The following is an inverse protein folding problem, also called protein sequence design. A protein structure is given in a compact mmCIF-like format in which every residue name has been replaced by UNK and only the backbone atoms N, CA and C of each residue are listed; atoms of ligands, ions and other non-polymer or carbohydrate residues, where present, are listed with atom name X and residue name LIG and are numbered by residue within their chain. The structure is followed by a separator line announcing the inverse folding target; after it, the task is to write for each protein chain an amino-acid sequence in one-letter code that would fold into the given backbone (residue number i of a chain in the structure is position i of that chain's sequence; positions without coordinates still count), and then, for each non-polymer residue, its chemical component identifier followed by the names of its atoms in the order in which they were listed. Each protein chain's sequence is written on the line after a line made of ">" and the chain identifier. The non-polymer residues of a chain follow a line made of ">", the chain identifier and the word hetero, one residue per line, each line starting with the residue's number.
data_IF_949680335241
#
_entry.id   IF_949680335241
#
_cell.length_a   1.000
_cell.length_b   1.000
_cell.length_c   1.000
_cell.angle_alpha   90.00
_cell.angle_beta   90.00
_cell.angle_gamma   90.00
#
_symmetry.space_group_name_H-M   'P 1'
#
loop_
_entity.id
_entity.type
_entity.pdbx_description
1 polymer ?
#
# COMPACT_ATOMS: atom_id res chain seq x y z
N UNK A 1 49.68 4.41 -23.03
CA UNK A 1 48.00 5.59 -22.52
C UNK A 1 47.22 4.86 -21.83
N UNK A 2 47.14 4.34 -20.74
CA UNK A 2 46.12 4.66 -19.61
C UNK A 2 45.24 5.47 -20.10
N UNK A 3 43.74 4.86 -19.86
CA UNK A 3 42.69 5.73 -18.66
C UNK A 3 41.74 4.90 -18.37
N UNK A 4 42.27 3.99 -16.95
CA UNK A 4 41.14 3.77 -16.34
C UNK A 4 40.17 4.35 -15.97
N UNK A 5 39.00 4.79 -16.36
CA UNK A 5 38.13 5.81 -15.68
C UNK A 5 37.68 4.48 -13.89
N UNK A 6 38.30 4.85 -13.63
CA UNK A 6 37.94 4.39 -12.29
C UNK A 6 36.15 5.16 -11.81
N UNK A 7 35.42 4.63 -12.01
CA UNK A 7 34.31 4.77 -11.32
C UNK A 7 33.84 4.54 -10.35
N UNK A 8 34.72 4.93 -9.16
CA UNK A 8 35.02 4.76 -7.72
C UNK A 8 33.40 3.14 -7.48
N UNK A 9 33.68 2.42 -6.47
CA UNK A 9 32.96 1.54 -6.23
C UNK A 9 31.97 1.88 -5.53
N UNK A 10 32.29 3.44 -5.06
CA UNK A 10 31.54 4.14 -3.79
C UNK A 10 30.51 4.88 -4.64
N UNK A 11 30.40 4.92 -5.56
CA UNK A 11 29.39 5.90 -6.61
C UNK A 11 28.01 4.83 -7.31
N UNK A 12 28.82 3.78 -7.19
CA UNK A 12 28.02 2.81 -7.93
C UNK A 12 26.97 1.78 -6.51
N UNK A 13 27.88 2.14 -5.25
CA UNK A 13 27.31 1.51 -3.93
C UNK A 13 25.94 2.86 -4.02
N UNK A 14 26.45 4.31 -4.05
CA UNK A 14 25.63 4.96 -3.36
C UNK A 14 24.10 5.12 -4.36
N UNK A 15 24.41 4.38 -5.80
CA UNK A 15 22.99 4.18 -6.33
C UNK A 15 22.66 3.57 -6.50
N UNK A 16 22.83 2.09 -5.47
CA UNK A 16 22.41 0.44 -5.19
C UNK A 16 21.63 0.55 -4.82
N UNK A 17 21.16 1.42 -3.19
CA UNK A 17 20.35 1.81 -2.41
C UNK A 17 19.38 2.77 -2.48
N UNK A 18 19.55 3.65 -3.60
CA UNK A 18 18.83 5.03 -3.51
C UNK A 18 17.14 4.68 -3.59
N UNK A 19 16.93 3.36 -3.81
CA UNK A 19 15.18 2.80 -3.26
C UNK A 19 15.07 3.06 -2.23
N UNK A 20 16.24 2.33 -1.50
CA UNK A 20 15.92 2.67 0.20
C UNK A 20 15.72 3.52 0.60
N UNK A 21 16.71 4.92 0.08
CA UNK A 21 17.22 5.86 0.92
C UNK A 21 15.94 7.14 0.76
N UNK A 22 15.33 6.46 -0.79
CA UNK A 22 13.96 7.86 -1.48
C UNK A 22 13.01 6.94 -0.10
N UNK A 23 12.84 5.66 0.41
CA UNK A 23 11.53 5.32 1.51
C UNK A 23 11.87 5.65 2.72
N UNK A 24 13.12 5.87 3.11
CA UNK A 24 13.33 6.93 4.33
C UNK A 24 13.25 8.15 4.05
N UNK A 25 13.28 8.84 3.36
CA UNK A 25 12.59 10.37 3.12
C UNK A 25 11.24 10.34 3.07
N UNK A 26 10.68 9.45 2.60
CA UNK A 26 9.04 8.54 2.65
C UNK A 26 8.50 9.10 3.97
N UNK A 27 9.41 8.39 5.00
CA UNK A 27 8.56 8.55 6.40
C UNK A 27 8.20 10.21 6.56
N UNK A 28 9.15 11.52 6.21
CA UNK A 28 8.46 12.46 6.32
C UNK A 28 6.68 12.44 6.04
N UNK A 29 6.61 11.64 5.65
CA UNK A 29 4.93 11.86 5.51
C UNK A 29 3.74 11.71 6.62
N UNK A 30 4.44 10.60 7.67
CA UNK A 30 3.96 10.06 8.39
C UNK A 30 4.42 10.63 10.09
N UNK A 31 5.05 12.24 9.98
CA UNK A 31 5.54 12.88 11.14
C UNK A 31 4.03 13.28 12.00
N UNK A 32 4.20 13.07 13.29
CA UNK A 32 2.89 13.32 14.07
C UNK A 32 2.48 14.89 13.81
N UNK A 33 1.72 15.75 13.52
CA UNK A 33 1.25 16.88 13.01
C UNK A 33 -0.36 17.08 13.35
N UNK A 34 -0.90 17.96 14.12
CA UNK A 34 -2.58 18.31 13.41
C UNK A 34 -2.07 20.01 12.70
N UNK A 35 -2.67 19.33 11.37
CA UNK A 35 -2.46 20.54 10.24
C UNK A 35 -3.43 21.10 10.38
N UNK A 36 -3.77 22.61 10.51
CA UNK A 36 -5.20 23.47 10.52
C UNK A 36 -5.09 23.43 8.59
N UNK A 37 -5.98 22.90 7.76
CA UNK A 37 -6.00 22.78 6.35
C UNK A 37 -6.51 24.01 5.61
N UNK A 38 -7.49 24.68 7.18
CA UNK A 38 -8.37 26.31 6.86
C UNK A 38 -9.06 26.18 8.32
N UNK A 39 -9.57 27.70 7.96
CA UNK A 39 -10.17 27.90 9.53
C UNK A 39 -11.25 27.34 9.96
N UNK A 40 -11.25 26.37 11.00
CA UNK A 40 -11.84 25.25 11.57
C UNK A 40 -11.72 23.50 10.68
N UNK A 41 -10.82 23.61 9.65
CA UNK A 41 -10.59 22.08 9.51
C UNK A 41 -9.17 21.83 9.60
N UNK A 42 -9.47 20.76 10.68
CA UNK A 42 -7.70 19.89 11.01
C UNK A 42 -7.97 18.72 10.47
N UNK A 43 -6.31 18.26 10.24
CA UNK A 43 -5.75 17.06 10.04
C UNK A 43 -5.16 16.56 10.70
N UNK A 44 -5.50 15.38 11.63
CA UNK A 44 -4.37 14.71 12.87
C UNK A 44 -3.63 13.59 11.94
N UNK A 45 -2.47 14.06 11.17
CA UNK A 45 -1.29 13.32 10.39
C UNK A 45 -0.22 12.16 11.57
N UNK A 46 0.18 11.20 10.79
CA UNK A 46 0.92 10.18 11.65
C UNK A 46 1.13 9.91 12.90
N UNK A 47 -0.05 10.00 13.36
CA UNK A 47 -0.70 9.54 14.78
C UNK A 47 -0.79 7.79 14.63
N UNK A 48 -1.56 7.84 13.88
CA UNK A 48 -1.75 6.25 13.61
C UNK A 48 -1.36 5.58 11.75
N UNK A 49 -1.98 4.76 11.58
CA UNK A 49 -2.14 4.04 10.50
C UNK A 49 -2.55 5.05 9.36
N UNK A 50 -3.86 5.67 9.15
CA UNK A 50 -4.97 6.66 8.76
C UNK A 50 -4.76 8.19 9.45
N UNK A 51 -5.13 9.00 8.60
CA UNK A 51 -5.49 10.46 8.98
C UNK A 51 -6.83 10.40 9.77
N UNK A 52 -7.26 11.29 10.81
CA UNK A 52 -8.27 11.58 11.05
C UNK A 52 -8.32 12.89 10.97
N UNK A 53 -9.97 13.40 10.82
CA UNK A 53 -10.19 14.99 10.07
C UNK A 53 -11.29 15.73 11.01
N UNK A 54 -10.93 16.74 11.58
CA UNK A 54 -11.92 17.50 12.74
C UNK A 54 -12.26 18.40 12.12
N UNK A 55 -13.31 18.51 12.23
CA UNK A 55 -14.53 19.70 11.47
C UNK A 55 -14.95 20.38 12.54
N UNK A 56 -14.87 21.72 12.47
CA UNK A 56 -15.55 22.31 13.72
C UNK A 56 -16.78 23.25 13.22
N UNK A 57 -18.31 23.05 13.60
CA UNK A 57 -19.60 23.32 13.31
C UNK A 57 -19.69 24.85 14.43
N UNK A 58 -20.50 24.86 14.03
CA UNK A 58 -21.62 25.98 15.07
C UNK A 58 -21.59 25.67 16.58
N UNK A 59 -22.30 24.45 16.62
CA UNK A 59 -22.84 24.03 17.47
C UNK A 59 -22.43 22.55 18.22
N UNK A 60 -20.63 22.08 17.62
CA UNK A 60 -20.35 20.98 17.72
C UNK A 60 -19.35 20.62 16.69
N UNK A 61 -18.76 19.40 16.46
CA UNK A 61 -17.68 18.98 15.57
C UNK A 61 -18.17 18.50 14.55
N UNK A 62 -17.01 17.21 13.85
CA UNK A 62 -17.65 16.25 12.95
C UNK A 62 -16.05 15.76 13.02
N UNK A 63 -16.01 14.38 13.00
CA UNK A 63 -15.12 13.28 12.67
C UNK A 63 -14.99 12.79 11.73
N UNK A 64 -13.95 12.29 10.34
CA UNK A 64 -14.43 11.91 9.05
C UNK A 64 -12.89 10.95 9.81
N UNK A 65 -13.22 9.58 9.68
CA UNK A 65 -12.31 8.56 10.16
C UNK A 65 -12.21 8.63 11.58
N UNK A 66 -11.73 7.67 12.09
CA UNK A 66 -11.43 7.07 13.85
C UNK A 66 -10.16 6.39 14.06
N UNK A 67 -9.16 6.36 13.15
CA UNK A 67 -7.82 5.33 13.64
C UNK A 67 -8.21 4.09 13.82
N UNK A 68 -7.06 3.22 14.07
CA UNK A 68 -6.81 1.65 13.84
C UNK A 68 -7.00 1.38 15.34
N UNK A 69 -7.28 1.73 16.43
CA UNK A 69 -7.56 2.06 17.71
C UNK A 69 -7.97 2.33 18.58
N UNK A 70 -8.53 2.45 19.85
CA UNK A 70 -8.74 3.57 20.67
C UNK A 70 -7.35 4.11 21.46
N UNK A 71 -6.25 3.86 21.62
CA UNK A 71 -5.37 4.08 21.55
C UNK A 71 -4.79 5.36 20.96
N UNK A 72 -4.57 5.30 19.87
CA UNK A 72 -4.44 6.24 19.06
C UNK A 72 -5.28 6.91 18.63
N UNK A 73 -6.44 7.10 19.04
CA UNK A 73 -7.72 7.85 19.36
C UNK A 73 -7.06 8.69 20.56
N UNK A 74 -7.21 8.41 21.13
CA UNK A 74 -6.92 9.32 22.43
C UNK A 74 -5.75 10.21 22.31
N UNK A 75 -4.44 9.18 21.60
CA UNK A 75 -3.40 10.49 21.57
C UNK A 75 -4.02 11.51 20.49
N UNK A 76 -5.03 11.10 19.37
CA UNK A 76 -5.24 12.04 18.40
C UNK A 76 -6.66 13.16 18.88
N UNK A 77 -7.57 13.10 19.93
CA UNK A 77 -8.33 13.47 20.72
C UNK A 77 -7.62 14.71 21.70
N UNK A 78 -6.60 13.94 22.30
CA UNK A 78 -5.69 15.07 22.76
C UNK A 78 -4.81 15.39 22.15
N UNK A 79 -4.46 15.29 20.64
CA UNK A 79 -3.62 16.71 19.88
C UNK A 79 -5.02 17.50 19.40
N UNK A 80 -5.60 16.91 19.11
CA UNK A 80 -6.57 17.93 18.78
C UNK A 80 -7.24 19.31 20.15
N UNK A 81 -7.25 18.49 21.17
CA UNK A 81 -7.31 19.74 22.12
C UNK A 81 -8.73 20.69 22.41
N UNK A 82 -8.39 21.69 22.62
CA UNK A 82 -9.43 23.07 22.20
C UNK A 82 -10.00 23.24 21.10
N UNK A 83 -9.38 22.84 20.18
CA UNK A 83 -9.89 22.82 18.35
C UNK A 83 -11.46 22.08 18.70
N UNK A 84 -11.65 20.62 19.50
CA UNK A 84 -12.64 20.23 19.39
C UNK A 84 -14.00 20.77 20.04
N UNK A 85 -14.70 21.16 19.68
CA UNK A 85 -16.12 21.66 19.81
C UNK A 85 -16.80 20.83 20.42
N UNK A 86 -17.58 20.07 21.52
CA UNK A 86 -18.48 19.48 21.94
C UNK A 86 -19.87 20.08 21.58
N UNK A 87 -20.50 19.09 21.73
CA UNK A 87 -20.44 17.25 21.37
C UNK A 87 -20.33 17.73 20.13
N UNK A 88 -19.32 16.35 19.68
CA UNK A 88 -18.91 15.50 18.40
C UNK A 88 -20.83 14.92 18.11
N UNK A 89 -21.40 15.67 16.82
CA UNK A 89 -22.50 15.71 16.33
C UNK A 89 -22.30 14.14 14.96
N UNK A 90 -21.12 13.68 14.82
CA UNK A 90 -21.46 13.17 13.59
C UNK A 90 -19.67 12.50 13.93
N UNK A 91 -20.09 11.38 13.43
CA UNK A 91 -18.47 10.46 12.96
C UNK A 91 -18.93 9.69 11.36
N UNK A 92 -17.66 10.50 10.42
CA UNK A 92 -18.15 9.95 8.96
C UNK A 92 -17.25 8.79 9.20
N UNK A 93 -17.27 7.21 8.68
CA UNK A 93 -16.31 6.35 8.00
C UNK A 93 -16.18 6.57 6.46
N UNK A 94 -15.34 6.61 6.18
CA UNK A 94 -14.53 6.84 4.89
C UNK A 94 -14.93 5.41 4.21
N UNK A 95 -14.25 4.28 5.03
CA UNK A 95 -14.56 2.87 4.08
C UNK A 95 -14.44 1.98 5.35
N UNK A 96 -14.28 0.88 5.26
CA UNK A 96 -14.50 -0.56 6.58
C UNK A 96 -13.02 -1.27 6.72
N UNK A 97 -11.87 -0.57 6.34
CA UNK A 97 -11.07 -0.41 6.42
C UNK A 97 -10.44 -0.19 7.99
N UNK A 98 -9.79 -1.27 9.19
CA UNK A 98 -10.08 -1.14 10.58
C UNK A 98 -9.24 0.11 11.08
N UNK A 99 -8.09 0.85 10.07
CA UNK A 99 -7.24 2.13 10.21
C UNK A 99 -8.21 3.09 10.37
N UNK A 100 -9.17 2.93 9.66
CA UNK A 100 -10.41 4.77 9.56
C UNK A 100 -11.51 3.89 10.84
N UNK A 101 -11.72 3.49 11.40
CA UNK A 101 -12.93 2.65 11.84
C UNK A 101 -12.39 1.85 13.63
N UNK A 102 -11.70 1.81 13.57
CA UNK A 102 -11.12 1.16 14.54
C UNK A 102 -11.01 2.54 16.00
N UNK A 103 -11.40 2.99 16.05
CA UNK A 103 -11.35 4.17 17.71
C UNK A 103 -12.75 4.92 17.52
N UNK A 104 -13.64 4.68 16.70
CA UNK A 104 -14.90 5.48 17.06
C UNK A 104 -15.31 5.75 18.38
N UNK A 105 -15.19 4.70 19.75
CA UNK A 105 -15.70 4.68 21.08
C UNK A 105 -15.08 6.33 21.94
N UNK A 106 -13.88 6.65 21.19
CA UNK A 106 -13.08 7.61 22.04
C UNK A 106 -13.73 9.22 21.57
N UNK A 107 -14.11 8.70 20.21
CA UNK A 107 -14.57 10.01 19.59
C UNK A 107 -15.75 10.64 20.20
N UNK A 108 -16.85 9.51 20.05
CA UNK A 108 -18.34 9.82 20.52
C UNK A 108 -18.42 9.88 21.85
N UNK A 109 -17.38 9.36 22.91
CA UNK A 109 -17.61 9.43 24.06
C UNK A 109 -18.76 9.35 24.62
N UNK A 110 -19.80 10.94 25.27
CA UNK A 110 -20.77 10.66 25.86
C UNK A 110 -21.78 11.53 24.77
N UNK A 111 -21.22 11.79 24.08
CA UNK A 111 -21.72 12.95 23.12
C UNK A 111 -23.41 12.03 22.22
N UNK A 112 -23.08 10.93 21.36
CA UNK A 112 -23.67 10.06 20.71
C UNK A 112 -23.56 10.40 19.72
N UNK A 113 -22.66 10.77 18.76
CA UNK A 113 -22.95 11.44 17.41
C UNK A 113 -23.47 10.04 16.73
N UNK A 114 -24.27 10.92 15.41
CA UNK A 114 -24.64 10.15 14.21
C UNK A 114 -23.22 9.51 13.66
N UNK A 115 -23.33 8.79 13.12
CA UNK A 115 -22.30 7.72 12.35
C UNK A 115 -22.64 7.59 11.03
N UNK A 116 -22.27 7.84 10.21
CA UNK A 116 -22.17 7.88 8.78
C UNK A 116 -21.31 6.85 7.77
N UNK A 117 -21.99 6.39 7.17
CA UNK A 117 -21.02 5.91 5.86
C UNK A 117 -21.89 5.04 4.54
N UNK A 118 -21.61 4.60 3.71
CA UNK A 118 -21.85 4.21 2.76
C UNK A 118 -22.47 2.88 3.15
N UNK A 119 -23.79 2.16 2.33
CA UNK A 119 -24.33 1.15 3.19
C UNK A 119 -23.60 -0.32 2.75
N UNK A 120 -22.81 -0.06 1.86
CA UNK A 120 -22.15 -1.13 1.57
C UNK A 120 -20.98 -1.20 2.43
N UNK A 121 -20.64 -0.68 3.51
CA UNK A 121 -20.08 -0.64 4.63
C UNK A 121 -20.18 -2.06 5.85
N UNK A 122 -21.69 -1.49 5.54
CA UNK A 122 -22.56 -2.42 6.46
C UNK A 122 -22.02 -4.08 6.17
N UNK A 123 -22.12 -4.31 4.79
CA UNK A 123 -22.24 -5.25 4.35
C UNK A 123 -21.01 -6.01 3.75
N UNK A 124 -20.02 -5.01 4.03
CA UNK A 124 -18.43 -5.76 3.73
C UNK A 124 -18.27 -6.78 4.35
N UNK A 125 -17.52 -7.68 3.58
CA UNK A 125 -16.74 -8.92 3.73
C UNK A 125 -15.47 -8.76 4.95
N UNK A 126 -15.36 -9.21 5.52
CA UNK A 126 -13.86 -9.34 6.29
C UNK A 126 -12.88 -9.19 4.79
N UNK A 127 -11.96 -8.91 4.70
CA UNK A 127 -10.65 -9.61 3.74
C UNK A 127 -9.92 -10.77 4.27
N UNK A 128 -10.55 -11.70 3.52
CA UNK A 128 -9.67 -13.42 3.47
C UNK A 128 -8.58 -13.04 2.82
N UNK A 129 -7.09 -12.60 3.40
CA UNK A 129 -5.71 -12.27 2.69
C UNK A 129 -5.33 -13.91 2.59
N UNK A 130 -4.31 -13.99 2.27
CA UNK A 130 -3.13 -15.06 2.04
C UNK A 130 -2.79 -15.90 3.06
N UNK A 131 -2.88 -16.69 3.54
CA UNK A 131 -2.19 -16.87 4.64
C UNK A 131 -0.78 -16.58 4.58
N UNK A 132 0.10 -16.76 5.68
CA UNK A 132 1.12 -16.33 5.85
C UNK A 132 2.14 -17.72 5.43
N UNK A 133 3.05 -17.60 4.25
CA UNK A 133 3.33 -18.66 3.76
C UNK A 133 5.13 -18.30 3.68
N UNK A 134 6.08 -19.07 4.52
CA UNK A 134 7.47 -18.93 4.80
C UNK A 134 7.67 -17.91 5.72
N UNK A 135 7.02 -17.48 6.39
CA UNK A 135 7.06 -16.14 7.74
C UNK A 135 6.33 -14.89 6.68
N UNK A 136 6.43 -15.21 5.88
CA UNK A 136 6.37 -13.57 4.83
C UNK A 136 4.95 -12.45 5.74
N UNK A 137 5.54 -11.41 5.43
CA UNK A 137 4.67 -10.35 6.14
C UNK A 137 4.97 -8.99 4.78
N UNK A 138 3.84 -8.62 4.40
CA UNK A 138 3.59 -7.49 3.47
C UNK A 138 4.04 -5.94 4.48
N UNK A 139 3.46 -5.92 5.65
CA UNK A 139 3.79 -5.06 6.41
C UNK A 139 4.70 -5.18 7.25
N UNK A 140 5.71 -5.82 7.76
CA UNK A 140 7.02 -6.07 8.64
C UNK A 140 6.77 -6.11 9.90
N UNK A 141 5.47 -6.91 10.35
CA UNK A 141 4.83 -6.40 12.26
C UNK A 141 6.19 -7.02 12.83
N UNK A 142 6.70 -7.96 12.72
CA UNK A 142 7.73 -8.81 13.55
C UNK A 142 8.91 -8.33 13.19
N UNK A 143 9.27 -7.35 12.12
CA UNK A 143 10.82 -7.16 11.94
C UNK A 143 11.61 -6.31 12.99
N UNK A 144 12.79 -6.81 12.78
CA UNK A 144 13.29 -5.65 14.23
C UNK A 144 13.49 -4.03 14.11
N UNK A 145 13.50 -3.50 14.90
CA UNK A 145 13.47 -1.96 14.60
C UNK A 145 14.76 -1.60 13.80
N UNK A 146 15.53 -2.06 13.64
CA UNK A 146 16.94 -1.75 12.35
C UNK A 146 16.52 -2.17 11.39
N UNK A 147 16.25 -2.95 11.09
CA UNK A 147 15.53 -3.88 9.66
C UNK A 147 13.80 -2.65 9.13
N UNK A 148 13.13 -2.18 9.78
CA UNK A 148 12.30 -1.56 9.57
C UNK A 148 12.50 -0.16 9.29
N UNK A 149 11.77 0.19 8.00
CA UNK A 149 11.87 1.84 7.60
C UNK A 149 10.16 2.48 7.94
N UNK A 150 9.06 2.17 6.84
CA UNK A 150 8.03 2.15 7.72
C UNK A 150 7.20 1.26 6.42
N UNK A 151 5.74 1.36 6.00
CA UNK A 151 4.63 0.50 5.23
C UNK A 151 3.97 1.09 4.10
N UNK A 152 5.01 2.11 3.56
CA UNK A 152 4.59 2.67 2.44
C UNK A 152 2.83 3.76 2.21
N UNK A 153 2.38 3.58 2.97
CA UNK A 153 1.33 4.48 3.41
C UNK A 153 0.91 5.11 4.69
N UNK A 154 1.59 4.36 5.76
CA UNK A 154 1.72 4.56 7.16
C UNK A 154 3.60 4.37 7.58
N UNK A 155 3.47 4.77 8.63
CA UNK A 155 5.14 4.80 9.82
C UNK A 155 5.16 3.85 9.98
N UNK A 156 4.04 2.91 10.79
CA UNK A 156 4.14 1.78 11.05
C UNK A 156 2.55 0.64 11.08
N UNK A 157 2.60 -0.51 10.97
CA UNK A 157 0.87 -1.31 10.70
C UNK A 157 0.67 -2.38 12.32
N UNK A 158 0.28 -1.85 13.09
CA UNK A 158 -0.14 -3.06 14.47
C UNK A 158 1.65 -3.15 15.06
N UNK A 159 2.56 -3.19 15.09
CA UNK A 159 3.74 -3.00 15.49
C UNK A 159 3.97 -2.95 17.18
N UNK A 160 3.33 -1.30 17.04
CA UNK A 160 3.33 -0.62 18.50
C UNK A 160 1.84 -0.73 19.15
N UNK A 161 1.02 -0.99 18.34
CA UNK A 161 -0.63 -0.57 18.53
C UNK A 161 -0.94 -1.58 17.57
N UNK A 162 -1.53 -2.42 18.45
CA UNK A 162 -2.37 -3.15 16.85
C UNK A 162 -3.21 -2.71 16.61
N UNK A 163 -3.63 -2.75 15.23
CA UNK A 163 -5.16 -2.49 14.51
C UNK A 163 -6.18 -3.62 15.26
N UNK A 164 -7.64 -3.21 15.79
CA UNK A 164 -8.41 -3.61 16.96
C UNK A 164 -9.56 -2.79 15.99
N UNK A 165 -10.95 -4.03 16.66
CA UNK A 165 -12.43 -3.49 16.02
C UNK A 165 -12.92 -3.24 17.25
N UNK A 166 -12.10 -3.11 18.42
CA UNK A 166 -13.04 -2.64 19.64
C UNK A 166 -12.96 -1.24 19.85
N UNK A 167 -12.70 -0.41 19.14
CA UNK A 167 -13.90 1.25 19.26
C UNK A 167 -14.62 0.91 18.28
N UNK A 168 -15.14 0.18 17.52
CA UNK A 168 -15.80 0.27 16.24
C UNK A 168 -17.15 0.89 16.75
N UNK A 169 -18.24 1.71 16.24
CA UNK A 169 -19.36 1.69 16.52
C UNK A 169 -20.26 1.55 15.08
N UNK A 170 -21.05 0.98 15.34
CA UNK A 170 -21.97 0.64 13.89
C UNK A 170 -22.25 1.95 13.45
N UNK A 171 -22.51 2.10 11.77
CA UNK A 171 -23.21 3.06 11.16
C UNK A 171 -24.54 3.19 11.41
N UNK A 172 -24.80 4.55 12.36
CA UNK A 172 -26.49 4.56 12.11
C UNK A 172 -27.26 5.27 11.24
N UNK A 173 -26.37 6.22 10.59
CA UNK A 173 -26.94 6.23 9.12
C UNK A 173 -26.27 6.14 8.10
N UNK A 174 -26.89 5.49 6.99
CA UNK A 174 -26.20 5.26 5.84
C UNK A 174 -27.26 5.91 4.75
N UNK A 175 -26.19 5.76 2.94
CA UNK A 175 -26.81 6.10 2.15
C UNK A 175 -26.57 5.14 1.07
N UNK A 176 -27.27 5.28 -0.46
CA UNK A 176 -26.54 3.68 -1.04
C UNK A 176 -26.86 4.55 -2.49
N UNK A 177 -26.26 6.07 -2.89
CA UNK A 177 -26.37 6.22 -4.04
C UNK A 177 -25.32 7.07 -4.28
N UNK A 178 -25.36 8.00 -5.27
CA UNK A 178 -24.09 8.61 -5.63
C UNK A 178 -23.49 9.42 -4.64
N UNK A 179 -24.31 10.36 -4.49
CA UNK A 179 -23.76 11.06 -3.18
C UNK A 179 -24.96 11.18 -2.67
N UNK A 180 -24.76 12.17 -1.30
CA UNK A 180 -25.55 12.63 -0.11
C UNK A 180 -25.52 14.10 0.74
N UNK A 181 -26.33 14.72 0.41
CA UNK A 181 -25.76 16.22 0.56
C UNK A 181 -26.21 16.29 2.09
N UNK A 182 -25.40 16.67 3.01
CA UNK A 182 -25.93 16.75 5.09
C UNK A 182 -25.75 18.61 5.10
N UNK A 183 -26.44 18.35 6.01
CA UNK A 183 -25.77 19.88 6.82
C UNK A 183 -25.64 19.49 8.74
N UNK A 184 -24.54 19.30 8.72
CA UNK A 184 -24.18 19.02 10.64
C UNK A 184 -23.67 19.98 11.36
N UNK A 185 -23.86 20.15 12.15
CA UNK A 185 -23.58 21.16 13.32
C UNK A 185 -23.25 22.45 12.15
N UNK A 186 -24.09 22.75 11.58
CA UNK A 186 -24.50 24.02 10.34
C UNK A 186 -23.24 23.97 9.57
N UNK A 187 -22.22 23.09 9.10
CA UNK A 187 -21.55 22.81 8.19
C UNK A 187 -22.51 22.07 6.93
N UNK A 188 -22.29 22.94 5.83
CA UNK A 188 -23.06 22.12 4.89
C UNK A 188 -21.79 21.16 4.41
N UNK A 189 -22.25 19.76 3.40
CA UNK A 189 -20.99 18.90 3.23
C UNK A 189 -21.60 18.00 2.32
N UNK A 190 -21.09 17.20 1.70
CA UNK A 190 -21.62 16.09 0.96
C UNK A 190 -21.41 14.58 0.94
N UNK A 191 -21.56 13.42 1.18
CA UNK A 191 -21.27 12.11 1.07
C UNK A 191 -20.90 11.79 -0.29
N UNK A 192 -19.38 11.50 -1.20
CA UNK A 192 -19.49 11.00 -2.36
C UNK A 192 -19.53 9.73 -2.69
N UNK A 193 -20.08 8.59 -2.77
CA UNK A 193 -19.95 7.28 -3.36
C UNK A 193 -18.50 7.49 -4.08
N UNK A 194 -17.74 6.58 -4.34
CA UNK A 194 -16.17 6.50 -4.90
C UNK A 194 -15.55 5.68 -4.53
N UNK A 195 -16.17 4.56 -5.12
CA UNK A 195 -15.30 2.91 -4.88
C UNK A 195 -14.08 3.38 -5.43
N UNK A 196 -12.95 2.67 -4.98
CA UNK A 196 -11.25 2.46 -4.93
C UNK A 196 -10.81 1.59 -4.92
N UNK A 197 -9.97 2.30 -3.68
CA UNK A 197 -8.96 0.84 -2.64
C UNK A 197 -9.77 0.08 -2.18
N UNK A 198 -11.31 0.65 -1.49
CA UNK A 198 -12.11 0.04 -1.45
C UNK A 198 -13.63 -0.51 -2.04
N UNK A 199 -14.20 -0.96 -2.00
CA UNK A 199 -15.38 -1.13 -2.73
C UNK A 199 -16.63 -0.31 -2.22
N UNK A 200 -16.76 -0.13 -1.20
CA UNK A 200 -17.51 0.64 -0.22
C UNK A 200 -17.43 2.78 0.08
N UNK A 201 -15.92 2.40 -0.43
CA UNK A 201 -14.96 3.85 -0.35
C UNK A 201 -15.88 5.14 -0.68
N UNK A 202 -16.08 6.37 0.46
CA UNK A 202 -16.72 7.64 0.12
C UNK A 202 -15.34 8.77 0.17
N UNK A 203 -15.81 9.45 -0.34
CA UNK A 203 -14.97 11.07 -0.22
C UNK A 203 -15.98 12.34 0.72
N UNK A 204 -15.12 13.17 1.15
CA UNK A 204 -16.48 13.90 1.95
C UNK A 204 -15.94 14.92 1.32
N UNK A 205 -16.68 16.36 0.81
CA UNK A 205 -16.18 17.16 0.21
C UNK A 205 -16.94 18.22 0.93
N UNK A 206 -16.24 19.31 1.39
CA UNK A 206 -16.70 20.80 2.15
C UNK A 206 -17.04 21.85 0.47
N UNK A 207 -18.07 22.35 0.10
CA UNK A 207 -18.07 23.03 -0.86
C UNK A 207 -17.73 24.66 -0.52
N UNK A 208 -17.47 24.57 0.40
CA UNK A 208 -16.46 26.37 1.28
C UNK A 208 -15.61 25.62 2.12
N UNK A 209 -14.55 25.72 2.14
CA UNK A 209 -13.74 26.60 1.13
C UNK A 209 -13.22 25.79 0.40
N UNK A 210 -14.13 24.15 -0.48
CA UNK A 210 -13.28 23.68 -1.37
C UNK A 210 -12.54 22.92 -0.93
N UNK A 211 -12.57 21.74 0.20
CA UNK A 211 -11.89 21.05 0.54
C UNK A 211 -12.56 19.19 0.54
N UNK A 212 -11.44 18.83 0.25
CA UNK A 212 -11.67 17.47 -0.33
C UNK A 212 -10.89 16.30 0.98
N UNK A 213 -12.22 15.70 1.76
CA UNK A 213 -11.51 14.55 2.11
C UNK A 213 -11.77 13.16 1.39
N UNK A 214 -10.67 12.68 0.65
CA UNK A 214 -10.89 11.56 -0.11
C UNK A 214 -10.71 10.27 0.56
N UNK A 215 -10.39 10.12 1.63
CA UNK A 215 -10.14 8.56 1.94
C UNK A 215 -9.45 7.62 0.98
N UNK A 216 -9.51 7.06 0.45
CA UNK A 216 -8.34 5.85 0.26
C UNK A 216 -8.40 5.90 -1.03
N UNK A 217 -9.15 6.71 -1.74
CA UNK A 217 -9.52 6.82 -3.12
C UNK A 217 -7.82 7.56 -3.97
N UNK A 218 -7.16 8.78 -3.35
CA UNK A 218 -6.24 9.41 -3.44
C UNK A 218 -5.28 8.97 -2.15
N UNK A 219 -3.60 8.79 -2.36
CA UNK A 219 -2.49 8.19 -1.47
C UNK A 219 -1.75 9.05 -2.40
N UNK A 220 -0.60 9.31 -1.48
CA UNK A 220 0.72 10.12 -2.14
C UNK A 220 1.75 9.51 -2.42
N UNK A 221 1.23 8.01 -3.31
CA UNK A 221 2.31 7.16 -4.00
C UNK A 221 1.43 6.18 -4.75
N UNK A 222 2.07 5.33 -5.95
CA UNK A 222 1.34 4.62 -6.56
C UNK A 222 0.40 3.46 -5.83
N UNK A 223 -0.81 3.44 -6.23
CA UNK A 223 -1.62 2.75 -5.42
C UNK A 223 -1.79 1.29 -5.51
N UNK A 224 -1.91 0.76 -4.72
CA UNK A 224 -1.96 -0.99 -4.40
C UNK A 224 -3.09 -1.24 -5.10
N UNK A 225 -3.26 -1.81 -6.30
CA UNK A 225 -4.26 -2.06 -7.40
C UNK A 225 -4.28 -3.86 -7.07
N UNK A 226 -3.21 -4.45 -6.83
CA UNK A 226 -2.90 -5.45 -6.72
C UNK A 226 -2.22 -5.77 -5.13
N UNK A 227 -2.89 -5.72 -4.10
CA UNK A 227 -1.98 -5.71 -3.43
C UNK A 227 -1.20 -7.61 -2.98
N UNK A 228 0.22 -7.17 -2.75
CA UNK A 228 0.86 -8.80 -2.36
C UNK A 228 0.32 -9.44 -1.02
N UNK A 229 -0.49 -8.98 -0.17
CA UNK A 229 -0.67 -9.70 1.36
C UNK A 229 -1.92 -10.46 0.55
N UNK A 230 -1.86 -10.14 -0.61
CA UNK A 230 -3.11 -11.69 -1.56
C UNK A 230 -5.03 -11.24 -0.94
N UNK A 231 -5.18 -10.08 -1.75
CA UNK A 231 -6.27 -9.75 -1.85
C UNK A 231 -6.71 -9.85 -3.64
N UNK A 232 -8.59 -9.51 -3.54
CA UNK A 232 -8.97 -9.48 -4.71
C UNK A 232 -8.14 -8.02 -5.48
N UNK A 233 -8.05 -8.05 -6.77
CA UNK A 233 -7.82 -6.61 -8.12
C UNK A 233 -8.70 -5.66 -7.34
N UNK A 234 -8.21 -4.48 -7.07
CA UNK A 234 -9.25 -3.02 -6.87
C UNK A 234 -9.97 -2.70 -8.22
N UNK A 235 -11.03 -2.46 -7.88
CA UNK A 235 -11.61 -2.23 -9.41
C UNK A 235 -11.29 -1.36 -10.06
N UNK A 236 -10.28 -1.05 -11.00
CA UNK A 236 -9.59 0.48 -11.85
C UNK A 236 -10.51 1.28 -12.28
N UNK A 237 -11.49 0.85 -13.51
CA UNK A 237 -12.61 1.72 -13.84
C UNK A 237 -13.25 2.46 -13.07
N UNK A 238 -13.89 1.59 -11.92
CA UNK A 238 -14.79 2.14 -10.71
C UNK A 238 -13.60 3.69 -10.23
N UNK A 239 -12.14 2.85 -9.90
CA UNK A 239 -11.39 3.75 -9.00
C UNK A 239 -11.16 5.59 -10.16
N UNK A 240 -10.99 4.81 -11.57
CA UNK A 240 -10.47 5.97 -12.44
C UNK A 240 -11.54 6.93 -12.59
N UNK A 241 -13.40 6.45 -12.92
CA UNK A 241 -14.38 6.86 -12.77
C UNK A 241 -14.64 7.86 -11.21
N UNK A 242 -14.38 7.61 -10.32
CA UNK A 242 -14.55 7.80 -8.91
C UNK A 242 -13.15 9.30 -8.78
N UNK A 243 -11.86 9.02 -9.40
CA UNK A 243 -11.35 10.45 -9.62
C UNK A 243 -11.73 11.20 -10.46
N UNK A 244 -12.02 10.91 -11.47
CA UNK A 244 -12.93 11.65 -12.50
C UNK A 244 -13.80 12.77 -11.91
N UNK A 245 -14.39 12.26 -10.90
CA UNK A 245 -15.88 12.99 -10.21
C UNK A 245 -14.68 13.81 -8.91
N UNK A 246 -13.54 13.35 -8.60
CA UNK A 246 -12.84 14.04 -7.48
C UNK A 246 -12.42 15.64 -8.08
N UNK A 247 -11.82 14.87 -9.40
CA UNK A 247 -10.90 16.08 -10.19
C UNK A 247 -11.74 17.51 -10.67
N UNK A 248 -13.10 16.77 -11.41
CA UNK A 248 -14.49 17.85 -11.45
C UNK A 248 -14.77 18.72 -10.36
N UNK A 249 -14.96 18.45 -9.29
CA UNK A 249 -14.97 19.48 -7.66
C UNK A 249 -14.34 20.51 -7.70
N UNK A 250 -12.27 20.84 -8.44
CA UNK A 250 -11.27 21.71 -8.28
C UNK A 250 -11.20 21.83 -6.95
N UNK A 251 -10.96 21.22 -6.05
CA UNK A 251 -10.47 21.20 -4.35
C UNK A 251 -9.10 22.02 -4.60
N UNK A 252 -9.58 22.84 -3.39
CA UNK A 252 -8.50 23.96 -3.04
C UNK A 252 -7.09 23.17 -1.99
N UNK A 253 -8.06 22.01 -0.97
CA UNK A 253 -7.39 21.50 -0.05
C UNK A 253 -7.70 19.60 -0.55
N UNK A 254 -6.72 18.92 -0.02
CA UNK A 254 -6.87 17.77 -0.33
C UNK A 254 -6.60 16.96 0.87
N UNK A 255 -7.09 15.88 1.94
CA UNK A 255 -6.57 15.35 2.93
C UNK A 255 -7.34 14.08 2.73
N UNK A 256 -6.16 13.43 2.20
CA UNK A 256 -5.82 11.77 1.63
C UNK A 256 -6.27 11.50 3.59
N UNK A 257 -6.87 9.83 2.92
CA UNK A 257 -6.96 8.99 3.89
C UNK A 257 -5.31 8.72 4.72
N UNK A 258 -4.49 8.51 4.31
CA UNK A 258 -2.93 8.59 4.61
C UNK A 258 -2.10 9.81 4.20
N UNK A 259 -0.82 10.04 4.70
CA UNK A 259 0.22 10.92 4.19
C UNK A 259 -0.25 12.20 4.69
N UNK A 260 0.61 13.15 4.18
CA UNK A 260 0.37 13.92 4.71
C UNK A 260 -0.14 15.11 3.21
N UNK A 261 -1.08 16.46 3.88
CA UNK A 261 -2.19 17.00 3.32
C UNK A 261 -1.88 18.02 2.25
N UNK A 262 -2.52 18.72 0.83
CA UNK A 262 -2.72 19.29 0.02
C UNK A 262 -3.15 20.49 0.33
N UNK A 263 -2.18 21.92 -0.04
CA UNK A 263 -2.71 22.77 0.61
C UNK A 263 -2.67 24.06 -0.36
N UNK A 264 -2.54 23.49 -1.79
CA UNK A 264 -2.95 24.56 -2.87
C UNK A 264 -3.74 23.92 -3.77
N UNK A 265 -4.70 24.65 -4.79
CA UNK A 265 -5.97 24.18 -5.62
C UNK A 265 -5.13 23.76 -6.88
N UNK A 266 -3.71 24.34 -7.22
CA UNK A 266 -2.47 24.20 -8.48
C UNK A 266 -2.01 22.46 -8.48
N UNK A 267 -1.46 22.18 -7.23
CA UNK A 267 -1.26 20.86 -6.57
C UNK A 267 -2.22 20.15 -6.37
N UNK A 268 -3.32 20.12 -5.84
CA UNK A 268 -4.37 19.47 -5.80
C UNK A 268 -4.65 18.72 -7.14
N UNK A 269 -4.80 20.02 -8.46
CA UNK A 269 -5.22 19.07 -9.81
C UNK A 269 -4.59 18.57 -10.07
N UNK A 270 -3.19 18.55 -9.97
CA UNK A 270 -1.80 18.23 -10.48
C UNK A 270 -2.01 16.92 -9.88
N UNK A 271 -2.03 16.58 -8.82
CA UNK A 271 -1.94 15.14 -8.35
C UNK A 271 -2.82 14.40 -8.39
N UNK A 272 -4.39 15.09 -8.42
CA UNK A 272 -5.24 13.90 -8.55
C UNK A 272 -5.63 13.60 -10.16
N UNK A 273 -4.91 14.22 -11.03
CA UNK A 273 -4.64 14.15 -12.53
C UNK A 273 -3.87 13.42 -12.82
N UNK A 274 -2.62 13.53 -12.05
CA UNK A 274 -1.67 12.40 -12.03
C UNK A 274 -1.45 11.24 -11.79
N UNK A 275 -2.19 11.06 -10.74
CA UNK A 275 -2.69 9.69 -9.90
C UNK A 275 -4.22 9.33 -11.18
N UNK A 276 -5.13 9.81 -11.22
CA UNK A 276 -5.65 9.39 -12.67
C UNK A 276 -5.22 8.43 -13.73
N UNK A 277 -4.34 9.20 -14.16
CA UNK A 277 -4.08 9.27 -15.63
C UNK A 277 -2.93 7.91 -15.21
N UNK A 278 -1.98 7.92 -14.36
CA UNK A 278 -0.98 6.76 -14.23
C UNK A 278 -1.87 5.21 -13.82
N UNK A 279 -3.05 5.43 -13.16
CA UNK A 279 -3.87 4.13 -13.01
C UNK A 279 -4.59 3.94 -14.53
N UNK A 280 -4.74 4.76 -14.34
CA UNK A 280 -5.95 4.81 -16.31
C UNK A 280 -4.54 4.04 -17.31
N UNK A 281 -3.37 4.50 -17.57
CA UNK A 281 -2.40 4.06 -18.36
C UNK A 281 -2.08 2.60 -18.04
N UNK A 282 -1.84 2.34 -16.99
CA UNK A 282 -1.37 0.42 -16.40
C UNK A 282 -2.48 -0.29 -16.93
N UNK A 283 -4.06 0.49 -16.86
CA UNK A 283 -4.84 -0.63 -17.06
C UNK A 283 -5.14 -0.27 -18.57
N UNK A 284 -5.00 0.98 -19.33
CA UNK A 284 -5.14 0.39 -20.81
C UNK A 284 -4.37 -0.54 -21.59
N UNK A 285 -2.75 -0.26 -21.31
CA UNK A 285 -1.83 -0.70 -21.40
C UNK A 285 -1.73 -2.44 -20.88
N UNK A 286 -2.33 -2.57 -19.59
CA UNK A 286 -2.44 -3.83 -19.44
C UNK A 286 -3.15 -4.92 -20.76
N UNK A 287 -4.36 -4.13 -20.83
CA UNK A 287 -5.47 -4.78 -21.72
C UNK A 287 -5.45 -4.77 -22.95
N UNK A 288 -4.64 -3.99 -23.52
CA UNK A 288 -4.27 -3.92 -25.16
C UNK A 288 -3.24 -5.14 -24.94
N UNK A 289 -2.49 -5.36 -24.62
CA UNK A 289 -1.35 -6.47 -24.16
C UNK A 289 -2.01 -7.53 -23.91
N UNK A 290 -2.84 -7.60 -23.07
CA UNK A 290 -4.01 -9.06 -23.28
C UNK A 290 -4.58 -9.49 -24.38
N UNK A 291 -5.07 -8.48 -24.84
CA UNK A 291 -5.72 -8.72 -26.38
C UNK A 291 -4.94 -8.65 -27.04
N UNK A 292 -3.72 -8.70 -27.32
CA UNK A 292 -2.62 -9.17 -28.24
C UNK A 292 -1.61 -9.90 -27.86
N UNK A 293 -2.42 -11.32 -27.10
CA UNK A 293 -1.85 -12.15 -26.61
C UNK A 293 -0.65 -12.39 -25.67
N UNK A 294 -0.11 -11.37 -24.70
CA UNK A 294 0.65 -10.85 -24.31
C UNK A 294 0.53 -11.74 -22.74
N UNK A 295 1.47 -12.59 -22.39
CA UNK A 295 1.99 -12.82 -21.00
C UNK A 295 1.59 -12.34 -20.00
N UNK A 296 1.29 -12.43 -18.50
CA UNK A 296 1.64 -11.28 -17.37
C UNK A 296 3.02 -11.36 -17.46
N UNK A 297 3.85 -12.14 -17.73
CA UNK A 297 5.27 -11.59 -17.45
C UNK A 297 6.17 -10.81 -18.50
N UNK A 298 5.61 -11.20 -20.01
CA UNK A 298 5.92 -9.96 -20.93
C UNK A 298 5.23 -9.08 -20.56
N UNK A 299 4.11 -8.63 -19.99
CA UNK A 299 3.65 -7.50 -19.88
C UNK A 299 4.42 -6.46 -18.67
N UNK A 300 4.55 -7.34 -17.80
CA UNK A 300 5.36 -6.67 -16.87
C UNK A 300 6.91 -5.99 -17.14
N UNK A 301 7.04 -6.59 -18.08
CA UNK A 301 8.54 -5.74 -18.82
C UNK A 301 7.68 -5.01 -19.69
N UNK A 302 6.59 -4.97 -20.55
CA UNK A 302 6.73 -3.67 -21.41
C UNK A 302 5.68 -2.63 -21.06
N UNK A 303 5.07 -2.98 -19.73
CA UNK A 303 4.32 -1.73 -19.48
C UNK A 303 5.09 -0.95 -18.41
N UNK A 304 5.24 0.38 -19.01
CA UNK A 304 5.84 0.98 -18.00
C UNK A 304 4.95 2.90 -18.07
N UNK A 305 5.24 3.16 -17.22
CA UNK A 305 4.50 4.43 -17.02
C UNK A 305 5.45 5.53 -17.77
N UNK A 306 4.76 6.47 -18.86
CA UNK A 306 5.75 7.24 -19.48
C UNK A 306 6.41 8.07 -18.41
N UNK A 307 7.35 8.63 -19.20
CA UNK A 307 8.48 9.00 -17.92
C UNK A 307 8.59 10.59 -16.88
N UNK A 308 7.11 11.66 -17.81
CA UNK A 308 6.46 12.05 -17.13
C UNK A 308 5.74 12.00 -16.05
N UNK A 309 5.11 10.90 -15.68
CA UNK A 309 4.13 9.87 -14.75
C UNK A 309 5.10 9.06 -13.94
N UNK A 310 5.90 8.31 -14.11
CA UNK A 310 7.13 7.56 -13.93
C UNK A 310 8.19 8.68 -12.38
N UNK A 311 7.91 10.32 -12.80
CA UNK A 311 9.12 10.45 -12.08
C UNK A 311 7.77 11.52 -11.48
N UNK A 312 7.00 11.21 -11.22
CA UNK A 312 5.57 12.47 -10.79
C UNK A 312 5.44 11.95 -8.98
N UNK A 313 5.82 12.86 -7.83
CA UNK A 313 5.86 12.53 -6.79
C UNK A 313 4.79 11.39 -5.92
N UNK A 314 3.57 12.03 -6.66
CA UNK A 314 2.28 11.39 -6.11
C UNK A 314 2.22 9.62 -6.74
N UNK A 315 3.10 8.85 -7.65
CA UNK A 315 2.99 8.00 -8.29
C UNK A 315 4.43 7.28 -7.90
N UNK A 316 5.65 7.48 -7.08
CA UNK A 316 6.24 6.76 -7.04
C UNK A 316 5.68 5.87 -6.07
N UNK A 317 6.66 4.65 -6.10
CA UNK A 317 5.95 3.22 -5.60
C UNK A 317 6.00 2.42 -4.48
N UNK A 318 6.10 3.42 -3.18
CA UNK A 318 6.34 2.88 -1.99
C UNK A 318 5.44 1.96 -1.50
N UNK A 319 3.86 2.05 -1.82
CA UNK A 319 3.09 0.77 -1.78
C UNK A 319 2.09 -0.22 -2.96
N UNK A 320 2.14 0.22 -3.62
CA UNK A 320 1.95 -0.48 -4.85
C UNK A 320 2.65 -0.22 -6.08
N UNK A 321 2.78 -1.25 -6.76
CA UNK A 321 3.63 -0.69 -8.28
C UNK A 321 2.98 -1.38 -9.90
N UNK A 322 3.32 -0.76 -10.55
CA UNK A 322 3.00 -1.50 -11.97
C UNK A 322 2.96 -2.25 -12.32
N UNK A 323 4.57 -3.06 -11.82
CA UNK A 323 4.39 -4.62 -12.17
C UNK A 323 3.42 -5.38 -11.38
N UNK A 324 2.83 -5.52 -9.80
CA UNK A 324 1.54 -5.78 -9.77
C UNK A 324 0.70 -5.47 -10.17
N UNK A 325 0.47 -4.33 -10.29
CA UNK A 325 -1.08 -4.17 -10.75
C UNK A 325 -1.29 -4.78 -12.39
N UNK A 326 -0.48 -4.77 -13.30
CA UNK A 326 -0.29 -5.54 -14.04
C UNK A 326 -0.55 -7.01 -13.65
N UNK A 327 -0.30 -7.59 -13.20
CA UNK A 327 -0.74 -8.78 -13.04
C UNK A 327 -1.96 -9.18 -12.19
N UNK A 328 -2.60 -8.13 -11.57
CA UNK A 328 -3.67 -8.08 -10.69
C UNK A 328 -5.03 -7.91 -11.81
N UNK A 329 -4.84 -6.96 -12.85
CA UNK A 329 -5.45 -6.93 -14.09
C UNK A 329 -5.52 -7.73 -15.20
N UNK A 330 -4.31 -8.65 -15.07
CA UNK A 330 -4.35 -9.39 -15.96
C UNK A 330 -5.05 -10.74 -15.83
N UNK A 331 -4.76 -11.31 -13.77
CA UNK A 331 -5.48 -11.94 -13.52
C UNK A 331 -6.86 -11.77 -13.46
N UNK A 332 -7.67 -10.53 -13.03
CA UNK A 332 -9.05 -10.37 -12.95
C UNK A 332 -9.61 -10.74 -14.78
N UNK A 333 -8.88 -10.29 -15.44
CA UNK A 333 -9.75 -10.23 -16.95
C UNK A 333 -9.12 -11.26 -18.33
N UNK A 334 -8.08 -12.03 -17.77
CA UNK A 334 -7.66 -13.24 -18.49
C UNK A 334 -7.63 -14.03 -17.43
N UNK A 335 -7.68 -14.18 -16.16
CA UNK A 335 -7.57 -15.67 -15.31
C UNK A 335 -6.16 -16.12 -14.85
N UNK A 336 -5.59 -16.94 -14.67
CA UNK A 336 -4.43 -17.57 -13.97
C UNK A 336 -3.73 -18.30 -15.31
N UNK A 337 -4.71 -18.85 -16.19
CA UNK A 337 -3.62 -19.13 -17.19
C UNK A 337 -3.10 -18.12 -18.65
N UNK A 338 -1.88 -18.57 -18.42
CA UNK A 338 -1.05 -18.00 -19.33
C UNK A 338 -0.95 -17.63 -21.33
N UNK A 339 -1.76 -18.81 -21.35
CA UNK A 339 -2.21 -19.29 -23.04
C UNK A 339 -0.81 -20.61 -23.12
N UNK A 340 0.12 -20.76 -22.16
CA UNK A 340 0.86 -21.60 -22.66
C UNK A 340 0.30 -23.12 -22.10
N UNK A 341 0.23 -24.46 -22.93
CA UNK A 341 -0.06 -25.45 -22.42
C UNK A 341 0.58 -26.06 -21.86
N UNK A 342 1.58 -25.87 -21.56
CA UNK A 342 2.54 -26.29 -20.51
C UNK A 342 2.37 -26.19 -19.29
N UNK A 343 2.11 -25.16 -18.58
CA UNK A 343 1.18 -24.82 -17.61
C UNK A 343 0.15 -25.34 -17.34
N UNK A 344 -0.62 -26.00 -18.00
CA UNK A 344 -1.78 -26.36 -17.24
C UNK A 344 -1.95 -27.36 -16.31
N UNK A 345 -0.77 -28.16 -16.57
CA UNK A 345 -0.59 -29.50 -15.56
C UNK A 345 0.97 -29.45 -15.25
N UNK A 346 1.74 -28.45 -14.73
CA UNK A 346 2.54 -27.95 -14.61
C UNK A 346 2.98 -29.35 -13.82
N UNK A 347 4.98 -29.65 -13.64
CA UNK A 347 5.50 -30.83 -12.80
C UNK A 347 5.78 -30.10 -11.26
N UNK A 348 5.38 -30.82 -10.60
CA UNK A 348 5.39 -30.75 -9.46
C UNK A 348 7.08 -30.37 -9.10
N UNK A 349 7.00 -28.93 -8.02
CA UNK A 349 8.38 -28.10 -7.83
C UNK A 349 9.92 -29.29 -8.19
N UNK A 350 9.60 -29.78 -6.71
CA UNK A 350 10.31 -31.07 -6.45
C UNK A 350 11.13 -31.58 -7.95
N UNK A 351 10.00 -31.95 -8.29
CA UNK A 351 10.51 -33.09 -9.68
C UNK A 351 11.09 -32.00 -10.66
N UNK A 352 10.71 -30.90 -10.90
CA UNK A 352 11.03 -29.90 -12.04
C UNK A 352 12.74 -29.41 -11.26
N UNK A 353 12.50 -29.50 -10.16
CA UNK A 353 14.00 -28.67 -9.73
C UNK A 353 14.98 -30.43 -9.65
N UNK A 354 14.55 -31.76 -9.53
CA UNK A 354 16.01 -32.61 -9.77
C UNK A 354 15.69 -32.99 -11.08
N UNK A 355 15.05 -32.86 -11.78
CA UNK A 355 15.56 -33.19 -13.54
C UNK A 355 16.61 -31.82 -14.09
N UNK A 356 15.96 -30.62 -13.51
CA UNK A 356 17.14 -28.97 -13.45
C UNK A 356 18.98 -29.59 -13.10
N UNK A 357 18.48 -30.08 -11.72
CA UNK A 357 19.69 -30.22 -11.40
C UNK A 357 20.61 -31.06 -11.94
N UNK A 358 20.21 -32.18 -12.40
CA UNK A 358 20.72 -33.12 -13.29
C UNK A 358 20.86 -32.66 -14.46
N UNK A 359 20.50 -31.60 -15.30
CA UNK A 359 21.13 -31.23 -16.37
C UNK A 359 21.90 -30.27 -16.49
N UNK A 360 22.34 -29.36 -15.03
CA UNK A 360 23.31 -28.62 -14.61
C UNK A 360 24.48 -29.81 -14.51
N UNK A 361 23.91 -30.76 -14.06
CA UNK A 361 25.86 -31.49 -13.56
C UNK A 361 25.25 -31.83 -11.92
N UNK A 362 24.35 -31.87 -11.49
CA UNK A 362 24.10 -31.65 -9.87
C UNK A 362 24.58 -30.38 -8.91
N UNK A 363 23.71 -30.72 -7.60
CA UNK A 363 23.67 -29.63 -6.54
C UNK A 363 24.80 -28.83 -6.29
N UNK A 364 26.17 -29.30 -6.72
CA UNK A 364 27.11 -28.82 -5.98
C UNK A 364 27.03 -27.62 -7.39
N UNK A 365 27.30 -27.65 -8.75
CA UNK A 365 27.56 -27.10 -9.58
C UNK A 365 26.34 -25.85 -9.64
N UNK A 366 24.83 -26.36 -9.05
CA UNK A 366 23.87 -25.51 -9.08
C UNK A 366 24.18 -24.12 -7.63
N UNK A 367 24.50 -24.55 -6.92
CA UNK A 367 25.17 -24.23 -5.71
C UNK A 367 26.21 -23.03 -6.01
N UNK A 368 27.16 -23.30 -6.58
CA UNK A 368 28.12 -23.13 -6.95
C UNK A 368 28.04 -21.71 -7.91
N UNK A 369 26.98 -22.01 -9.11
CA UNK A 369 26.47 -21.07 -9.74
C UNK A 369 25.68 -19.79 -8.96
N UNK A 370 24.95 -20.39 -7.85
CA UNK A 370 24.35 -19.11 -7.35
C UNK A 370 25.16 -18.45 -6.06
N UNK A 371 25.89 -19.43 -5.90
CA UNK A 371 27.25 -18.30 -5.20
C UNK A 371 27.81 -17.12 -5.67
N UNK A 372 28.35 -17.81 -7.31
CA UNK A 372 29.00 -16.48 -8.39
C UNK A 372 27.70 -15.67 -8.92
N UNK A 373 26.63 -15.64 -8.79
CA UNK A 373 25.44 -15.08 -9.29
C UNK A 373 25.17 -14.26 -8.01
N UNK A 374 25.61 -14.45 -6.93
CA UNK A 374 25.77 -13.40 -5.38
C UNK A 374 27.24 -12.35 -5.45
N UNK A 375 28.21 -13.00 -5.97
CA UNK A 375 29.26 -12.06 -5.99
C UNK A 375 29.27 -11.25 -7.15
N UNK A 376 28.58 -11.73 -8.34
CA UNK A 376 28.26 -10.73 -8.97
C UNK A 376 27.16 -9.98 -9.37
N UNK A 377 25.93 -9.76 -8.18
CA UNK A 377 25.08 -9.08 -7.47
C UNK A 377 23.63 -9.48 -8.16
N UNK A 378 23.96 -9.95 -8.62
CA UNK A 378 22.66 -10.73 -9.35
C UNK A 378 21.71 -11.72 -8.72
N UNK A 379 21.14 -11.36 -7.54
CA UNK A 379 20.87 -11.58 -6.34
C UNK A 379 19.01 -12.68 -6.45
N UNK A 380 18.32 -11.83 -7.51
CA UNK A 380 17.34 -12.32 -7.90
C UNK A 380 17.64 -13.97 -8.36
N UNK A 381 18.51 -13.73 -9.44
CA UNK A 381 19.12 -15.09 -9.89
C UNK A 381 19.44 -15.81 -8.73
N UNK A 382 20.07 -15.67 -8.04
CA UNK A 382 21.17 -16.60 -7.08
C UNK A 382 19.82 -17.18 -5.84
N UNK A 383 18.42 -16.09 -5.74
CA UNK A 383 17.32 -16.47 -5.14
C UNK A 383 16.59 -17.90 -5.98
N UNK A 384 16.74 -17.28 -7.28
CA UNK A 384 15.84 -18.85 -8.57
C UNK A 384 16.54 -19.52 -7.97
N UNK A 385 17.95 -19.95 -8.17
CA UNK A 385 18.40 -20.85 -8.36
C UNK A 385 18.67 -21.87 -6.71
N UNK A 386 18.80 -20.90 -5.67
CA UNK A 386 18.32 -21.33 -4.14
C UNK A 386 17.19 -22.12 -4.30
N UNK A 387 15.96 -21.73 -5.25
CA UNK A 387 14.83 -22.71 -5.13
C UNK A 387 14.62 -23.68 -5.57
N UNK A 388 15.69 -24.02 -6.65
CA UNK A 388 15.73 -25.59 -6.92
C UNK A 388 16.16 -26.37 -5.78
N UNK A 389 17.18 -26.03 -5.30
CA UNK A 389 18.17 -26.43 -4.32
C UNK A 389 16.96 -27.10 -3.09
N UNK A 390 16.27 -26.02 -2.49
CA UNK A 390 15.55 -26.20 -1.68
C UNK A 390 14.21 -26.73 -1.64
N UNK A 391 14.09 -27.06 -3.19
CA UNK A 391 12.74 -27.92 -3.43
C UNK A 391 12.67 -29.15 -3.15
N UNK A 392 14.38 -29.58 -3.36
CA UNK A 392 14.62 -31.07 -3.09
C UNK A 392 15.16 -31.09 -2.22
N UNK A 393 15.86 -29.99 -1.46
CA UNK A 393 16.43 -30.20 0.43
C UNK A 393 16.18 -29.18 0.92
N UNK A 394 14.84 -28.73 1.65
CA UNK A 394 14.44 -27.57 2.25
C UNK A 394 15.37 -27.03 3.50
N UNK A 395 16.06 -28.28 3.68
CA UNK A 395 16.88 -27.93 4.53
C UNK A 395 18.84 -27.55 4.31
N UNK A 396 18.63 -27.77 3.02
CA UNK A 396 20.28 -27.53 2.52
C UNK A 396 20.73 -26.22 3.23
N UNK A 397 21.49 -26.07 4.04
CA UNK A 397 22.08 -25.35 4.68
C UNK A 397 22.92 -24.00 3.59
N UNK A 398 23.82 -24.38 2.93
CA UNK A 398 24.22 -23.69 2.11
C UNK A 398 22.89 -22.92 1.25
N UNK A 399 22.49 -23.54 0.47
CA UNK A 399 21.06 -23.05 -0.47
C UNK A 399 20.61 -21.74 0.42
N UNK A 400 20.03 -22.57 1.70
CA UNK A 400 19.47 -21.30 2.75
C UNK A 400 20.60 -19.99 3.14
N UNK A 401 21.56 -20.36 3.16
CA UNK A 401 22.78 -18.50 3.38
C UNK A 401 22.45 -17.82 1.91
N UNK A 402 22.53 -19.10 0.42
CA UNK A 402 22.46 -18.18 -0.39
C UNK A 402 21.22 -17.52 -0.75
N UNK A 403 19.69 -18.14 -0.41
CA UNK A 403 18.29 -17.52 -0.28
C UNK A 403 18.44 -16.69 0.56
N UNK A 404 19.09 -16.66 2.02
CA UNK A 404 19.03 -15.58 2.91
C UNK A 404 19.64 -14.55 2.25
N UNK A 405 20.90 -14.38 2.17
CA UNK A 405 21.26 -13.11 1.63
C UNK A 405 20.83 -12.48 0.03
N UNK A 406 20.75 -13.43 -0.41
CA UNK A 406 19.78 -12.59 -1.93
C UNK A 406 18.52 -11.89 -1.01
N UNK A 407 17.51 -12.33 -0.67
CA UNK A 407 16.94 -11.57 0.05
C UNK A 407 16.98 -10.41 0.90
N UNK A 408 18.10 -10.26 1.58
CA UNK A 408 18.58 -9.03 2.13
C UNK A 408 18.78 -8.01 0.99
N UNK A 409 19.57 -8.13 0.23
CA UNK A 409 20.26 -7.39 -0.48
C UNK A 409 19.01 -7.14 -1.79
N UNK A 410 18.03 -8.13 -2.00
CA UNK A 410 16.93 -7.65 -2.72
C UNK A 410 15.99 -6.61 -1.91
N UNK A 411 15.69 -7.07 -0.49
CA UNK A 411 14.94 -5.75 0.42
C UNK A 411 15.66 -4.40 0.68
N UNK A 412 16.89 -4.46 0.58
CA UNK A 412 17.71 -3.11 0.92
C UNK A 412 17.44 -2.59 -0.06
N UNK A 413 17.15 -2.96 -1.14
CA UNK A 413 17.28 -1.93 -2.57
C UNK A 413 16.34 -1.48 -3.23
N UNK A 414 14.97 -2.26 -2.47
CA UNK A 414 13.55 -1.57 -2.26
C UNK A 414 13.29 -0.22 -2.16
N UNK A 415 12.60 0.52 -3.39
CA UNK A 415 12.27 1.59 -3.06
C UNK A 415 10.59 1.09 -2.06
N UNK A 416 9.93 0.00 -2.70
CA UNK A 416 8.70 -0.09 -2.18
C UNK A 416 8.98 -0.78 -0.38
N UNK A 417 7.85 -0.75 -0.01
CA UNK A 417 7.63 -0.21 1.32
C UNK A 417 7.08 -2.50 1.29
N UNK A 418 6.62 -3.02 0.82
CA UNK A 418 6.25 -4.08 0.70
C UNK A 418 6.59 -4.99 0.63
N UNK A 419 7.17 -4.78 -0.27
CA UNK A 419 8.22 -5.55 -0.91
C UNK A 419 9.72 -6.00 -0.31
N UNK A 420 10.41 -4.57 0.32
CA UNK A 420 11.32 -4.27 1.28
C UNK A 420 10.42 -5.72 2.65
N UNK A 421 9.54 -5.45 2.74
CA UNK A 421 9.48 -6.21 3.95
C UNK A 421 8.93 -7.56 4.03
N UNK A 422 8.37 -7.75 3.12
CA UNK A 422 8.45 -9.12 2.78
C UNK A 422 9.36 -10.00 2.72
N UNK A 423 10.85 -9.28 1.86
CA UNK A 423 11.89 -10.11 1.85
C UNK A 423 12.64 -10.25 2.98
N UNK A 424 12.86 -9.00 4.04
CA UNK A 424 13.18 -8.95 4.89
C UNK A 424 13.03 -10.04 6.17
N UNK A 425 11.13 -10.10 5.69
CA UNK A 425 10.65 -11.08 7.15
C UNK A 425 11.13 -12.43 6.40
N UNK A 426 10.59 -12.84 5.01
CA UNK A 426 11.29 -14.09 4.55
C UNK A 426 12.61 -14.38 5.10
N UNK A 427 13.75 -13.86 4.98
CA UNK A 427 15.05 -14.13 5.46
C UNK A 427 15.08 -14.14 6.40
N UNK A 428 14.56 -13.63 7.63
CA UNK A 428 14.61 -13.35 9.23
C UNK A 428 14.20 -15.64 9.43
N UNK A 429 12.65 -15.47 8.34
CA UNK A 429 11.93 -16.75 8.69
C UNK A 429 13.17 -18.37 8.46
N UNK A 430 13.39 -17.44 7.28
CA UNK A 430 14.47 -18.73 6.92
C UNK A 430 16.09 -19.33 7.91
N UNK A 431 16.54 -18.25 8.39
CA UNK A 431 17.20 -17.76 9.44
C UNK A 431 17.10 -19.03 10.69
N UNK A 432 15.50 -18.67 11.37
CA UNK A 432 15.11 -19.52 12.24
C UNK A 432 15.43 -21.24 11.84
N UNK A 433 15.37 -21.61 10.61
CA UNK A 433 14.89 -23.60 9.81
C UNK A 433 16.46 -23.50 10.08
N UNK A 434 17.12 -22.53 9.36
CA UNK A 434 18.76 -22.49 9.12
C UNK A 434 19.30 -22.89 10.57
N UNK A 435 18.71 -22.21 11.52
CA UNK A 435 19.28 -22.58 12.72
C UNK A 435 18.95 -23.65 13.68
N UNK A 436 17.95 -24.30 13.50
CA UNK A 436 17.06 -26.02 13.89
C UNK A 436 17.71 -26.74 13.43
N UNK A 437 18.83 -26.62 12.69
CA UNK A 437 19.91 -28.02 12.29
C UNK A 437 21.07 -27.35 12.78
N UNK A 438 21.23 -27.06 13.90
CA UNK A 438 22.35 -27.10 14.62
C UNK A 438 22.54 -28.22 15.83
#
# INVERSE_FOLDING_TARGET
>A
MISTLGTTSSALAETAYSGRDKLIAHSDEFQKRIIEVTDGVYAAVGYSASNVTLIQGKDGSIIVDTSANPVDAKAIMAAFGERVRHPIKAIIYTHNHPDHTGGATVFAGKDKPEIYSHKLLVTAKPDTGRGRRDGGDAFGTMLPDEDFINAGTQLEYGRTTPHTRDGFIPPTKTFGGAEKELTIAGVPLKLIFTPGEADENISVWLPDPKVLIAGDVFLKTFPNIAPLRGLPTRPVEKWVTSLDKLIALGPDFVIPGHMGTIQHAAEAKDALTAYRDGIKFVYSKTMEGIANGKTPDELVQDVKLPEKLAKHPYLQEFYGTVAWSVRGIYSQNAGWFDGNPTNIFPLADKERAEKLIALVGGSDKVLKSAQDAQEAGEFQWAAEQADYLLAVDGKNAAALDVKIRAFRELGERQMNATARNYYLTVANSLKTVRSSDR
#
